data_IF_820833423045
#
_entry.id   IF_820833423045
#
_cell.length_a   1.000
_cell.length_b   1.000
_cell.length_c   1.000
_cell.angle_alpha   90.00
_cell.angle_beta   90.00
_cell.angle_gamma   90.00
#
_symmetry.space_group_name_H-M   'P 1'
#
loop_
_entity.id
_entity.type
_entity.pdbx_description
1 polymer ?
#
# COMPACT_ATOMS: atom_id res chain seq x y z
N UNK A 1 -4.03 10.28 9.37
CA UNK A 1 -2.70 9.67 8.53
C UNK A 1 -2.92 9.57 7.03
N UNK A 2 -2.20 9.57 6.43
CA UNK A 2 -2.85 9.78 4.85
C UNK A 2 -1.40 8.77 3.90
N UNK A 3 -2.35 8.02 2.81
CA UNK A 3 -1.76 6.67 2.11
C UNK A 3 -2.15 7.60 0.63
N UNK A 4 -0.87 6.91 -0.37
CA UNK A 4 -1.24 7.03 -1.54
C UNK A 4 -1.02 5.79 -1.79
N UNK A 5 -1.94 4.90 -2.37
CA UNK A 5 -2.55 3.74 -3.08
C UNK A 5 -1.83 3.70 -4.27
N UNK A 6 -1.00 3.05 -4.56
CA UNK A 6 -0.22 2.64 -6.26
C UNK A 6 -0.68 0.79 -6.62
N UNK A 7 -1.60 0.32 -7.77
CA UNK A 7 -1.86 -0.63 -8.08
C UNK A 7 -0.74 -1.26 -8.77
N UNK A 8 -0.07 -1.92 -8.58
CA UNK A 8 1.45 -2.43 -9.04
C UNK A 8 1.51 -3.61 -9.73
N UNK A 9 2.21 -3.98 -11.13
CA UNK A 9 2.31 -5.34 -11.25
C UNK A 9 3.77 -6.12 -10.90
N UNK A 10 4.58 -4.78 -10.09
CA UNK A 10 5.70 -5.21 -9.56
C UNK A 10 6.16 -4.23 -8.68
N UNK A 11 6.75 -4.37 -7.29
CA UNK A 11 6.99 -3.06 -6.89
C UNK A 11 8.42 -3.80 -5.93
N UNK A 12 9.65 -2.51 -5.98
CA UNK A 12 10.61 -2.87 -5.03
C UNK A 12 11.19 -1.66 -4.13
N UNK A 13 12.31 -2.02 -3.41
CA UNK A 13 12.78 -1.01 -2.51
C UNK A 13 14.22 -1.58 -2.51
N UNK A 14 15.15 -0.66 -2.50
CA UNK A 14 16.79 -1.06 -2.67
C UNK A 14 17.58 -0.27 -1.48
N UNK A 15 18.81 -1.02 -1.07
CA UNK A 15 19.39 -0.13 -0.41
C UNK A 15 20.90 -0.90 -0.45
N UNK A 16 22.09 -0.36 0.36
CA UNK A 16 23.38 -0.71 0.00
C UNK A 16 23.38 -2.28 0.41
N UNK A 17 23.09 -3.05 1.32
CA UNK A 17 23.03 -4.14 1.33
C UNK A 17 21.69 -5.10 1.01
N UNK A 18 21.16 -4.41 0.02
CA UNK A 18 19.73 -5.73 -0.35
C UNK A 18 18.62 -5.01 -1.02
N UNK A 19 17.69 -5.79 -1.19
CA UNK A 19 16.37 -5.76 -1.66
C UNK A 19 15.24 -6.17 -1.36
N UNK A 20 14.11 -5.86 -1.07
CA UNK A 20 13.25 -5.88 -0.58
C UNK A 20 12.20 -6.17 -1.96
N UNK A 21 11.15 -6.70 -2.39
CA UNK A 21 10.27 -6.42 -3.61
C UNK A 21 9.02 -7.20 -3.59
N UNK A 22 8.04 -6.94 -4.32
CA UNK A 22 6.51 -7.93 -4.38
C UNK A 22 6.29 -8.16 -5.39
N UNK A 23 5.57 -8.76 -6.20
CA UNK A 23 4.67 -9.16 -7.19
C UNK A 23 3.64 -8.06 -7.69
N UNK A 24 2.89 -8.62 -8.49
CA UNK A 24 1.27 -7.77 -8.37
C UNK A 24 0.44 -7.87 -7.09
N UNK A 25 0.48 -6.16 -6.69
CA UNK A 25 0.01 -5.75 -5.87
C UNK A 25 -0.21 -4.38 -5.40
N UNK A 26 0.05 -4.19 -4.07
CA UNK A 26 -0.16 -2.33 -3.58
C UNK A 26 1.29 -2.25 -3.31
N UNK A 27 1.77 -0.87 -4.16
CA UNK A 27 2.77 -0.17 -3.68
C UNK A 27 1.98 1.25 -2.46
N UNK A 28 2.28 0.78 -1.12
CA UNK A 28 2.05 2.27 -0.18
C UNK A 28 2.97 2.96 0.02
N UNK A 29 2.42 4.46 -0.71
CA UNK A 29 3.26 5.55 0.21
C UNK A 29 2.33 5.96 1.24
N UNK A 30 2.97 5.97 2.72
CA UNK A 30 2.58 6.38 3.87
C UNK A 30 3.25 7.68 4.45
N UNK A 31 1.96 8.30 4.61
CA UNK A 31 2.64 9.96 5.50
C UNK A 31 1.68 10.02 7.04
N UNK A 32 2.60 10.30 7.89
CA UNK A 32 2.37 10.00 9.38
C UNK A 32 2.54 11.54 9.56
N UNK A 33 1.49 11.83 10.20
CA UNK A 33 1.60 13.19 11.46
C UNK A 33 1.52 12.99 12.86
N UNK A 34 1.94 13.95 13.39
CA UNK A 34 1.77 13.52 15.27
C UNK A 34 0.51 13.61 15.66
N UNK A 35 -0.90 14.03 14.94
CA UNK A 35 -2.06 14.10 15.59
C UNK A 35 -2.64 12.43 14.98
N UNK A 36 -1.87 12.08 14.10
CA UNK A 36 -2.22 10.75 14.09
C UNK A 36 -2.64 9.60 14.85
N UNK A 37 -3.35 8.25 14.98
CA UNK A 37 -3.76 7.16 16.02
C UNK A 37 -3.20 6.01 15.58
N UNK A 38 -3.38 5.14 16.06
CA UNK A 38 -3.82 3.56 15.69
C UNK A 38 -4.87 3.21 15.02
N UNK A 39 -6.26 3.95 15.08
CA UNK A 39 -7.10 3.91 14.43
C UNK A 39 -7.26 4.42 13.47
N UNK A 40 -6.27 5.14 12.65
CA UNK A 40 -6.48 5.97 11.35
C UNK A 40 -5.74 4.88 10.74
N UNK A 41 -4.62 3.80 11.16
CA UNK A 41 -4.08 3.06 10.32
C UNK A 41 -4.79 1.99 10.36
N UNK A 42 -5.48 1.66 11.12
CA UNK A 42 -6.23 0.60 11.57
C UNK A 42 -7.70 0.61 10.10
N UNK A 43 -8.28 1.70 10.13
CA UNK A 43 -9.53 2.56 9.30
C UNK A 43 -8.72 1.91 7.78
N UNK A 44 -7.70 2.72 7.93
CA UNK A 44 -6.57 3.01 6.35
C UNK A 44 -6.54 1.18 5.85
N UNK A 45 -5.94 0.26 6.64
CA UNK A 45 -5.42 -0.97 6.12
C UNK A 45 -6.87 -1.66 5.83
N UNK A 46 -8.07 -1.46 6.68
CA UNK A 46 -8.98 -2.50 6.01
C UNK A 46 -10.08 -1.61 5.27
N UNK A 47 -10.29 -0.38 4.48
CA UNK A 47 -10.14 0.19 3.45
C UNK A 47 -9.20 -0.03 2.32
N UNK A 48 -8.04 0.04 2.38
CA UNK A 48 -6.97 -0.65 1.32
C UNK A 48 -7.21 -2.27 1.10
N UNK A 49 -7.50 -2.95 2.33
CA UNK A 49 -7.62 -4.36 2.03
C UNK A 49 -8.92 -4.79 0.71
N UNK A 50 -10.09 -3.59 1.00
CA UNK A 50 -11.32 -4.13 0.76
C UNK A 50 -11.46 -3.08 -1.07
N UNK A 51 -10.13 -2.47 -1.04
CA UNK A 51 -9.98 -1.48 -2.83
C UNK A 51 -10.41 -2.78 -3.70
N UNK A 52 -11.58 -2.25 -4.37
CA UNK A 52 -11.68 -2.95 -5.51
C UNK A 52 -11.23 -2.49 -7.31
N UNK A 53 -9.95 -2.49 -7.09
CA UNK A 53 -8.96 -1.87 -8.11
C UNK A 53 -8.09 -2.57 -8.66
N UNK A 54 -8.26 -4.00 -8.53
CA UNK A 54 -7.75 -4.96 -9.20
C UNK A 54 -9.37 -5.89 -9.98
N UNK A 55 -8.71 -5.94 -11.55
CA UNK A 55 -9.39 -6.58 -12.53
C UNK A 55 -9.73 -7.85 -12.23
N UNK A 56 -10.96 -8.20 -12.45
CA UNK A 56 -11.12 -10.22 -12.55
C UNK A 56 -11.25 -10.57 -13.97
N UNK A 57 -11.15 -11.99 -14.16
CA UNK A 57 -11.23 -12.46 -15.27
C UNK A 57 -11.64 -11.90 -16.93
N UNK A 58 -12.94 -11.17 -16.40
CA UNK A 58 -13.82 -10.14 -17.39
C UNK A 58 -13.76 -9.17 -17.59
N UNK A 59 -12.27 -8.39 -16.63
CA UNK A 59 -12.28 -6.95 -16.87
C UNK A 59 -12.48 -5.82 -15.71
#
# INVERSE_FOLDING_TARGET
>A
MRVVAQRVNAASVRWDAGEASIGQGYCLLVGVADSDTERDADYLADKILKLRVFSDEAG
#
